data_IF_520862949701
#
_entry.id   IF_520862949701
#
_cell.length_a   1.000
_cell.length_b   1.000
_cell.length_c   1.000
_cell.angle_alpha   90.00
_cell.angle_beta   90.00
_cell.angle_gamma   90.00
#
_symmetry.space_group_name_H-M   'P 1'
#
loop_
_entity.id
_entity.type
_entity.pdbx_description
1 polymer ?
#
# COMPACT_ATOMS: atom_id res chain seq x y z
N UNK A 1 -12.25 6.59 6.92
CA UNK A 1 -10.38 6.27 6.25
C UNK A 1 -9.79 6.38 7.59
N UNK A 2 -8.97 5.13 7.52
CA UNK A 2 -7.81 5.06 8.48
C UNK A 2 -6.67 4.71 7.45
N UNK A 3 -5.74 5.96 6.99
CA UNK A 3 -5.43 5.63 5.67
C UNK A 3 -3.54 6.08 6.55
N UNK A 4 -3.47 6.25 7.81
CA UNK A 4 -2.13 6.45 8.65
C UNK A 4 -1.51 5.44 8.87
N UNK A 5 -0.19 5.32 9.14
CA UNK A 5 0.91 4.04 9.30
C UNK A 5 1.94 4.67 9.24
N UNK A 6 2.68 4.49 10.17
CA UNK A 6 4.04 4.80 10.86
C UNK A 6 4.76 3.95 10.05
N UNK A 7 6.31 4.40 10.02
CA UNK A 7 7.60 3.64 9.16
C UNK A 7 6.94 2.79 7.65
N UNK A 8 6.50 4.02 6.72
CA UNK A 8 6.55 3.60 5.53
C UNK A 8 7.87 3.55 4.56
N UNK A 9 8.77 4.34 5.14
CA UNK A 9 10.13 4.70 4.30
C UNK A 9 11.26 4.36 5.55
N UNK A 10 12.52 4.36 5.23
CA UNK A 10 13.78 4.18 5.49
C UNK A 10 13.77 3.22 6.88
N UNK A 11 14.58 2.98 7.85
CA UNK A 11 14.87 1.91 8.38
C UNK A 11 13.38 1.74 9.41
N UNK A 12 12.68 2.85 9.48
CA UNK A 12 11.65 2.40 10.40
C UNK A 12 10.79 0.94 10.05
N UNK A 13 10.57 1.01 8.08
CA UNK A 13 9.98 0.18 7.66
C UNK A 13 10.56 -1.31 8.18
N UNK A 14 11.59 -1.53 8.37
CA UNK A 14 12.01 -2.71 9.26
C UNK A 14 12.35 -3.18 10.51
N UNK A 15 11.75 -2.05 11.16
CA UNK A 15 11.54 -2.19 12.92
C UNK A 15 10.33 -2.44 12.91
N UNK A 16 10.38 -3.86 14.03
CA UNK A 16 9.14 -4.80 13.94
C UNK A 16 8.15 -4.67 15.08
N UNK A 17 8.80 -3.52 16.28
CA UNK A 17 8.08 -2.79 16.97
C UNK A 17 7.24 -1.83 16.68
N UNK A 18 7.76 -0.99 15.27
CA UNK A 18 6.72 -0.05 14.71
C UNK A 18 5.51 -0.92 14.21
N UNK A 19 6.31 -1.60 13.34
CA UNK A 19 5.40 -2.27 12.34
C UNK A 19 3.98 -3.16 13.09
N UNK A 20 4.26 -3.60 14.73
CA UNK A 20 3.46 -4.18 15.48
C UNK A 20 2.56 -3.02 16.11
N UNK A 21 3.40 -2.07 16.33
CA UNK A 21 2.51 -0.72 16.70
C UNK A 21 1.13 -0.03 16.11
N UNK A 22 1.58 -0.76 14.69
CA UNK A 22 0.23 -0.06 13.39
C UNK A 22 -0.75 -1.21 13.33
N UNK A 23 -0.37 -2.30 13.61
CA UNK A 23 -1.32 -3.33 13.75
C UNK A 23 -2.35 -2.82 15.01
N UNK A 24 -2.25 -2.46 16.29
CA UNK A 24 -2.69 -2.37 16.94
C UNK A 24 -3.43 -1.01 16.70
N UNK A 25 -2.57 0.15 16.50
CA UNK A 25 -3.72 1.40 15.97
C UNK A 25 -4.77 1.63 14.80
N UNK A 26 -4.38 -0.09 14.11
CA UNK A 26 -5.36 -0.38 12.38
C UNK A 26 -6.73 -0.97 13.55
N UNK A 27 -6.69 -1.70 14.80
CA UNK A 27 -7.84 -2.17 15.70
C UNK A 27 -8.03 -1.68 16.49
N UNK A 28 -7.73 -0.56 16.80
CA UNK A 28 -8.36 0.66 17.88
C UNK A 28 -9.31 1.16 16.79
N UNK A 29 -8.20 1.30 15.87
CA UNK A 29 -9.41 2.47 15.00
C UNK A 29 -10.95 1.50 14.70
N UNK A 30 -10.71 0.03 14.33
CA UNK A 30 -11.90 -0.06 14.07
C UNK A 30 -12.63 -0.15 15.50
N UNK A 31 -12.25 -0.67 16.55
CA UNK A 31 -13.20 -0.45 17.99
C UNK A 31 -13.55 0.62 18.35
N UNK A 32 -12.92 2.02 17.73
CA UNK A 32 -13.58 3.28 17.64
C UNK A 32 -14.52 3.53 17.07
N UNK A 33 -14.60 3.06 15.56
CA UNK A 33 -15.41 3.22 14.53
C UNK A 33 -17.22 2.24 15.01
N UNK A 34 -16.64 1.30 15.77
CA UNK A 34 -17.72 0.20 16.16
C UNK A 34 -18.47 1.38 17.02
N UNK A 35 -17.54 1.77 18.57
CA UNK A 35 -18.32 2.91 19.61
C UNK A 35 -18.75 4.32 19.02
N UNK A 36 -18.78 4.48 17.76
CA UNK A 36 -19.25 5.60 17.40
C UNK A 36 -20.61 5.38 16.24
N UNK A 37 -20.61 4.34 15.90
CA UNK A 37 -21.42 3.86 15.24
C UNK A 37 -21.02 3.99 13.55
N UNK A 38 -19.77 3.89 12.95
CA UNK A 38 -19.61 4.75 11.87
C UNK A 38 -20.08 3.22 10.73
N UNK A 39 -20.76 3.88 9.75
CA UNK A 39 -21.08 3.06 8.69
C UNK A 39 -20.43 2.11 7.71
N UNK A 40 -19.15 2.32 7.18
CA UNK A 40 -18.05 1.73 6.84
C UNK A 40 -16.65 2.10 7.46
N UNK A 41 -15.90 1.54 7.55
CA UNK A 41 -14.22 1.24 8.09
C UNK A 41 -13.60 0.88 6.45
N UNK A 42 -12.91 2.28 5.72
CA UNK A 42 -11.99 1.99 4.73
C UNK A 42 -10.51 1.64 5.19
N UNK A 43 -9.57 1.17 4.79
CA UNK A 43 -8.09 1.12 5.11
C UNK A 43 -7.29 0.88 4.37
N UNK A 44 -6.09 1.32 4.33
CA UNK A 44 -5.33 1.67 3.54
C UNK A 44 -4.17 0.08 2.87
N UNK A 45 -4.30 -0.85 2.61
CA UNK A 45 -3.35 -1.31 2.45
C UNK A 45 -2.26 -0.88 1.31
N UNK A 46 -1.63 -2.32 0.97
CA UNK A 46 -0.09 -1.98 -0.20
C UNK A 46 -0.12 -3.64 -0.93
N UNK A 47 0.11 -3.25 -2.45
CA UNK A 47 0.98 -4.41 -2.74
C UNK A 47 2.04 -5.21 -2.25
N UNK A 48 2.78 -4.24 -1.49
CA UNK A 48 3.90 -5.10 -0.75
C UNK A 48 3.31 -6.78 0.32
N UNK A 49 2.22 -6.53 0.39
CA UNK A 49 1.41 -7.50 0.79
C UNK A 49 1.43 -8.94 0.38
N UNK A 50 1.56 -8.66 -1.10
CA UNK A 50 1.82 -9.83 -2.09
C UNK A 50 2.93 -10.61 -1.76
N UNK A 51 3.79 -9.60 -1.72
CA UNK A 51 5.29 -10.58 -1.16
C UNK A 51 5.09 -11.97 -0.26
N UNK A 52 4.37 -11.57 0.67
CA UNK A 52 4.20 -12.39 2.04
C UNK A 52 3.75 -13.94 1.24
N UNK A 53 3.14 -14.30 0.59
CA UNK A 53 2.43 -15.23 -0.07
C UNK A 53 3.51 -15.96 -0.64
N UNK A 54 4.99 -15.66 -0.80
CA UNK A 54 6.07 -15.93 -1.02
C UNK A 54 6.73 -16.61 -0.33
N UNK A 55 6.70 -15.91 1.39
CA UNK A 55 7.66 -15.66 2.27
C UNK A 55 8.47 -17.25 2.41
N UNK A 56 7.16 -18.53 2.03
CA UNK A 56 7.50 -19.92 3.07
C UNK A 56 8.80 -20.35 2.10
N UNK A 57 8.69 -19.72 0.91
CA UNK A 57 9.68 -20.27 -0.14
C UNK A 57 11.01 -19.37 -0.53
N UNK A 58 11.13 -18.79 0.71
CA UNK A 58 12.43 -17.87 0.39
C UNK A 58 13.66 -18.41 1.59
N UNK A 59 14.61 -18.19 0.99
CA UNK A 59 15.71 -18.74 1.88
C UNK A 59 15.59 -17.32 2.60
N UNK A 60 16.22 -16.43 2.26
CA UNK A 60 16.30 -15.02 3.54
C UNK A 60 15.16 -13.65 2.58
N UNK A 61 14.97 -12.76 3.61
CA UNK A 61 14.23 -12.11 3.24
C UNK A 61 14.77 -10.94 3.42
N UNK A 62 13.84 -9.91 2.52
CA UNK A 62 14.29 -8.78 2.44
C UNK A 62 13.88 -8.07 3.72
N UNK A 63 14.80 -6.77 4.16
CA UNK A 63 14.51 -6.26 5.61
C UNK A 63 12.93 -5.46 5.36
N UNK A 64 12.55 -4.89 3.84
CA UNK A 64 11.75 -4.17 3.59
C UNK A 64 10.58 -5.33 3.58
N UNK A 65 10.37 -6.51 4.11
CA UNK A 65 9.40 -7.60 3.59
C UNK A 65 8.43 -6.95 5.58
N UNK A 66 9.46 -7.08 6.21
CA UNK A 66 8.55 -6.32 7.55
C UNK A 66 7.02 -5.87 7.35
N UNK A 67 7.23 -4.85 6.84
CA UNK A 67 5.78 -3.84 6.30
C UNK A 67 5.16 -4.23 5.93
N UNK A 68 5.45 -5.50 4.62
CA UNK A 68 4.09 -5.93 3.68
C UNK A 68 3.78 -7.04 5.10
N UNK A 69 4.37 -7.99 5.71
CA UNK A 69 3.55 -8.61 7.01
C UNK A 69 2.70 -8.42 7.33
N UNK A 70 3.43 -7.07 8.49
CA UNK A 70 2.61 -6.42 9.09
C UNK A 70 1.11 -5.99 8.52
N UNK A 71 1.25 -5.36 7.30
CA UNK A 71 0.26 -4.51 6.27
C UNK A 71 -0.81 -5.95 6.26
N UNK A 72 -0.41 -7.05 6.09
CA UNK A 72 -1.06 -8.37 5.65
C UNK A 72 -1.61 -8.72 6.82
N UNK A 73 -0.57 -8.82 8.08
CA UNK A 73 -1.49 -9.22 9.71
C UNK A 73 -2.55 -8.25 10.03
N UNK A 74 -2.48 -6.85 9.59
CA UNK A 74 -3.28 -6.16 9.65
C UNK A 74 -5.00 -6.23 9.17
N UNK A 75 -4.62 -6.37 7.93
CA UNK A 75 -5.66 -7.03 7.09
C UNK A 75 -6.26 -8.19 7.86
N UNK A 76 -5.81 -9.61 8.31
CA UNK A 76 -6.36 -10.47 8.51
C UNK A 76 -7.06 -10.32 9.86
N UNK A 77 -6.47 -9.37 10.87
CA UNK A 77 -6.90 -9.06 12.10
C UNK A 77 -8.32 -8.40 11.81
N UNK A 78 -8.22 -7.33 10.58
CA UNK A 78 -9.27 -6.40 10.65
C UNK A 78 -10.39 -6.92 10.13
N UNK A 79 -10.25 -8.11 9.24
CA UNK A 79 -11.60 -9.05 8.41
C UNK A 79 -12.18 -9.76 9.38
N UNK A 80 -11.11 -10.47 10.09
CA UNK A 80 -11.90 -10.93 11.47
C UNK A 80 -12.53 -10.53 12.51
N UNK A 81 -11.89 -9.31 13.13
CA UNK A 81 -12.64 -8.72 13.87
C UNK A 81 -13.94 -7.79 13.42
N UNK A 82 -13.51 -7.16 12.26
CA UNK A 82 -15.11 -6.68 11.93
C UNK A 82 -16.03 -7.21 11.59
N UNK A 83 -15.98 -8.31 11.10
CA UNK A 83 -16.82 -9.77 10.72
C UNK A 83 -17.60 -9.81 12.16
N UNK A 84 -16.70 -10.00 12.80
CA UNK A 84 -17.07 -10.60 14.08
C UNK A 84 -18.43 -9.41 14.87
N UNK A 85 -18.06 -8.09 14.74
CA UNK A 85 -18.57 -7.11 15.48
C UNK A 85 -19.55 -6.40 14.60
N UNK A 86 -19.66 -7.31 13.18
CA UNK A 86 -20.60 -6.56 12.59
C UNK A 86 -20.46 -5.37 12.03
N UNK A 87 -18.90 -4.78 11.71
CA UNK A 87 -18.50 -3.30 11.12
C UNK A 87 -18.52 -3.83 9.39
N UNK A 88 -18.86 -2.71 8.56
CA UNK A 88 -18.92 -3.14 7.35
C UNK A 88 -17.25 -2.17 7.09
N UNK A 89 -16.04 -3.27 6.73
CA UNK A 89 -15.10 -2.87 6.36
C UNK A 89 -14.73 -3.17 4.95
N UNK A 90 -13.68 -2.37 4.37
CA UNK A 90 -12.81 -2.52 3.23
C UNK A 90 -11.83 -2.16 3.28
N UNK A 91 -11.02 -3.51 3.17
CA UNK A 91 -9.56 -3.25 2.92
C UNK A 91 -9.17 -2.97 1.48
N UNK A 92 -8.08 -1.95 1.19
CA UNK A 92 -7.98 -0.83 -0.23
C UNK A 92 -6.44 -1.07 -0.42
N UNK A 93 -5.97 -2.17 -1.28
CA UNK A 93 -4.40 -2.75 -1.36
C UNK A 93 -3.74 -1.46 -2.91
N UNK A 94 -3.67 -0.56 -2.46
CA UNK A 94 -2.67 0.05 -3.65
C UNK A 94 -1.57 -0.31 -4.06
N UNK A 95 -1.50 0.09 -5.09
CA UNK A 95 -0.67 0.03 -6.20
C UNK A 95 0.50 0.93 -6.03
N UNK A 96 1.49 0.90 -6.90
CA UNK A 96 2.98 2.42 -6.71
C UNK A 96 2.28 3.38 -7.59
N UNK A 97 1.71 4.21 -6.44
CA UNK A 97 1.39 5.69 -6.11
C UNK A 97 2.10 6.31 -6.69
N UNK A 98 1.91 7.23 -7.54
CA UNK A 98 2.87 8.68 -7.85
C UNK A 98 2.41 9.87 -8.45
N UNK A 99 2.41 11.23 -8.18
CA UNK A 99 2.01 12.23 -8.52
C UNK A 99 2.63 13.28 -8.32
N UNK A 100 2.01 14.78 -7.98
CA UNK A 100 2.75 15.94 -7.55
C UNK A 100 2.96 16.02 -5.82
N UNK A 101 3.49 16.47 -5.29
CA UNK A 101 3.81 16.36 -4.01
C UNK A 101 4.57 15.29 -3.41
N UNK A 102 4.85 14.13 -4.13
CA UNK A 102 5.31 13.12 -3.46
C UNK A 102 7.17 13.51 -2.85
N UNK A 103 6.76 13.15 -1.85
CA UNK A 103 8.51 13.35 -1.16
C UNK A 103 9.45 12.13 -0.47
N UNK A 104 8.46 10.74 -1.01
CA UNK A 104 9.07 9.50 -0.20
C UNK A 104 10.42 8.99 -1.10
N UNK A 105 10.94 9.80 -1.57
CA UNK A 105 12.08 9.11 -2.72
C UNK A 105 11.74 8.20 -3.26
N UNK A 106 10.44 7.43 -4.09
CA UNK A 106 10.24 6.56 -4.97
C UNK A 106 10.50 6.87 -6.26
N UNK A 107 10.56 5.32 -6.88
CA UNK A 107 11.10 5.07 -8.03
C UNK A 107 10.95 6.28 -9.44
N UNK A 108 9.82 7.19 -8.98
CA UNK A 108 9.33 7.66 -10.42
C UNK A 108 9.94 9.13 -9.72
N UNK A 109 10.18 9.49 -8.30
CA UNK A 109 10.83 10.70 -8.02
C UNK A 109 12.42 10.60 -8.01
N UNK A 110 12.74 9.12 -7.99
CA UNK A 110 14.21 9.08 -8.29
C UNK A 110 14.34 9.48 -9.66
N UNK A 111 13.63 8.87 -10.82
CA UNK A 111 14.08 9.18 -12.29
C UNK A 111 14.17 10.32 -12.32
N UNK A 112 12.60 11.12 -12.52
CA UNK A 112 12.35 12.42 -12.47
C UNK A 112 13.72 13.32 -12.16
N UNK A 113 14.64 13.26 -10.68
CA UNK A 113 15.68 14.22 -10.03
C UNK A 113 16.97 13.81 -10.84
N UNK A 114 16.99 12.42 -11.40
CA UNK A 114 18.47 12.15 -11.80
C UNK A 114 18.36 13.09 -13.28
N UNK A 115 17.07 12.69 -14.19
CA UNK A 115 17.24 13.47 -15.25
C UNK A 115 17.13 15.15 -14.86
N UNK A 116 16.67 15.29 -13.80
CA UNK A 116 16.44 17.29 -13.16
C UNK A 116 18.04 17.77 -13.31
N UNK A 117 18.97 16.78 -12.87
CA UNK A 117 20.08 16.92 -12.27
C UNK A 117 21.07 16.98 -13.81
N UNK A 118 20.78 16.21 -14.58
CA UNK A 118 21.59 16.07 -16.03
C UNK A 118 22.31 14.30 -15.53
N UNK A 119 22.15 14.03 -14.67
CA UNK A 119 22.39 13.03 -14.62
C UNK A 119 21.58 10.99 -15.11
N UNK A 120 21.92 10.10 -15.23
CA UNK A 120 21.65 9.25 -15.33
C UNK A 120 21.47 8.32 -14.59
N UNK A 121 19.96 7.84 -14.55
CA UNK A 121 19.28 7.06 -13.20
C UNK A 121 19.85 5.40 -13.53
N UNK A 122 20.45 4.92 -12.71
CA UNK A 122 21.04 3.54 -12.92
C UNK A 122 19.52 2.43 -12.30
N UNK A 123 19.43 1.00 -12.57
CA UNK A 123 18.26 0.18 -12.35
C UNK A 123 19.20 -0.95 -12.40
N UNK A 124 18.75 -1.63 -11.83
CA UNK A 124 18.85 -3.23 -12.25
C UNK A 124 18.38 -3.66 -13.45
N UNK A 125 17.89 -4.90 -13.77
CA UNK A 125 17.22 -5.86 -14.62
C UNK A 125 16.13 -4.91 -15.25
N UNK A 126 15.52 -4.60 -14.25
CA UNK A 126 13.56 -3.75 -14.17
C UNK A 126 13.02 -4.67 -14.98
N UNK A 127 13.00 -6.03 -14.30
CA UNK A 127 12.04 -6.82 -15.38
C UNK A 127 10.71 -7.41 -14.55
N UNK A 128 10.76 -7.11 -13.33
CA UNK A 128 9.96 -7.47 -12.37
C UNK A 128 8.14 -6.36 -12.96
N UNK A 129 7.09 -7.34 -12.96
CA UNK A 129 5.95 -6.54 -13.56
C UNK A 129 5.74 -5.17 -12.49
N UNK A 130 5.27 -4.44 -12.70
CA UNK A 130 5.29 -3.04 -11.83
C UNK A 130 3.61 -2.45 -12.39
N UNK A 131 2.98 -1.65 -11.59
CA UNK A 131 1.89 -1.28 -11.84
C UNK A 131 1.74 0.20 -10.90
N UNK A 132 1.63 0.97 -11.74
CA UNK A 132 1.27 2.63 -11.32
C UNK A 132 0.31 3.16 -11.49
N UNK A 133 -0.48 4.16 -10.26
CA UNK A 133 -1.16 4.72 -10.72
C UNK A 133 -1.07 6.15 -10.14
N UNK A 134 -1.98 6.93 -10.54
CA UNK A 134 -1.70 8.44 -10.58
C UNK A 134 -2.47 8.91 -9.23
N UNK A 135 -1.98 9.68 -8.17
CA UNK A 135 -2.78 10.28 -6.98
C UNK A 135 -4.62 10.83 -7.60
N UNK A 136 -4.44 11.37 -8.41
CA UNK A 136 -5.80 12.17 -8.37
C UNK A 136 -6.81 10.99 -9.08
N UNK A 137 -6.23 9.64 -9.70
CA UNK A 137 -7.20 8.25 -9.98
C UNK A 137 -7.11 7.80 -8.95
N UNK A 138 -6.00 7.29 -7.80
CA UNK A 138 -6.57 7.00 -6.55
C UNK A 138 -7.46 7.75 -5.93
N UNK A 139 -7.46 9.10 -5.39
CA UNK A 139 -8.20 9.92 -4.63
C UNK A 139 -9.63 9.41 -5.34
N UNK A 140 -9.97 9.10 -6.22
CA UNK A 140 -11.72 9.37 -7.28
C UNK A 140 -11.69 7.55 -6.84
N UNK A 141 -10.72 6.64 -7.12
CA UNK A 141 -11.57 5.33 -6.50
C UNK A 141 -11.62 4.73 -4.91
N UNK A 142 -10.51 6.05 -4.42
CA UNK A 142 -10.79 5.86 -2.72
C UNK A 142 -12.32 6.40 -2.51
N UNK A 143 -12.83 7.38 -2.97
CA UNK A 143 -13.92 8.41 -2.66
C UNK A 143 -14.55 7.36 -3.11
N UNK A 144 -15.46 6.79 -4.41
CA UNK A 144 -16.12 5.78 -4.96
C UNK A 144 -16.31 4.81 -3.75
N UNK A 145 -15.33 4.28 -3.48
CA UNK A 145 -15.77 2.86 -2.93
C UNK A 145 -15.89 3.52 -1.46
N UNK A 146 -15.66 4.32 -1.27
CA UNK A 146 -16.48 4.89 0.47
C UNK A 146 -17.70 5.69 0.39
N UNK A 147 -18.33 5.80 -0.85
CA UNK A 147 -19.67 5.90 -1.44
C UNK A 147 -20.49 5.27 -1.58
N UNK A 148 -20.06 3.56 -2.36
CA UNK A 148 -20.98 2.91 -2.58
C UNK A 148 -21.59 2.08 -1.42
N UNK A 149 -22.42 1.64 -1.41
CA UNK A 149 -22.94 0.89 -0.70
C UNK A 149 -22.91 -0.75 -0.61
N UNK A 150 -22.40 -0.93 -2.06
CA UNK A 150 -22.21 -2.59 -2.38
C UNK A 150 -20.79 -2.33 -2.98
N UNK A 151 -19.88 -2.67 -1.82
CA UNK A 151 -18.68 -3.06 -1.83
C UNK A 151 -17.77 -3.97 -1.65
N UNK A 152 -17.03 -4.62 -2.04
CA UNK A 152 -16.84 -5.84 -1.68
C UNK A 152 -15.12 -5.83 -0.31
N UNK A 153 -14.89 -6.64 0.25
CA UNK A 153 -14.59 -6.41 1.32
C UNK A 153 -12.47 -6.02 1.20
N UNK A 154 -12.71 -6.13 -0.20
CA UNK A 154 -11.26 -5.88 -0.51
C UNK A 154 -11.31 -5.38 -1.88
N UNK A 155 -10.31 -4.43 -2.16
CA UNK A 155 -10.21 -3.75 -3.55
C UNK A 155 -8.36 -3.64 -3.98
N UNK A 156 -8.27 -4.18 -5.23
CA UNK A 156 -6.53 -3.78 -5.28
C UNK A 156 -7.08 -2.84 -6.88
N UNK A 157 -6.15 -1.39 -6.12
CA UNK A 157 -6.16 0.06 -6.81
C UNK A 157 -4.78 -0.05 -7.19
N UNK A 158 -4.76 0.13 -8.90
CA UNK A 158 -3.83 0.16 -9.64
C UNK A 158 -4.58 0.53 -10.96
N UNK A 159 -3.57 0.73 -12.11
CA UNK A 159 -3.99 0.94 -13.17
C UNK A 159 -5.06 -0.01 -14.12
N UNK A 160 -4.92 -1.07 -13.30
CA UNK A 160 -5.49 -2.32 -14.36
C UNK A 160 -4.73 -2.78 -15.25
N UNK A 161 -3.41 -2.56 -15.59
CA UNK A 161 -2.33 -2.29 -16.76
C UNK A 161 -1.20 -2.92 -16.38
N UNK A 162 -0.83 -3.33 -15.55
CA UNK A 162 0.88 -3.57 -15.18
C UNK A 162 1.63 -4.43 -16.74
N UNK A 163 2.90 -3.72 -16.21
CA UNK A 163 3.51 -3.83 -17.38
C UNK A 163 5.37 -3.89 -16.75
N UNK A 164 5.75 -4.47 -17.32
CA UNK A 164 7.51 -4.74 -17.08
C UNK A 164 8.16 -3.25 -16.39
N UNK A 165 8.80 -3.16 -15.29
CA UNK A 165 9.32 -1.73 -15.32
C UNK A 165 10.12 -1.36 -16.25
N UNK A 166 10.68 -1.90 -16.87
CA UNK A 166 11.93 -1.54 -17.84
C UNK A 166 11.24 -0.65 -18.75
N UNK A 167 9.98 -1.18 -19.04
CA UNK A 167 9.23 -0.13 -19.97
C UNK A 167 8.42 1.18 -19.89
N UNK A 168 7.98 0.93 -18.22
CA UNK A 168 8.09 2.49 -18.00
C UNK A 168 9.81 3.23 -18.18
N UNK A 169 10.58 3.13 -17.58
CA UNK A 169 11.57 3.60 -17.02
C UNK A 169 11.79 4.15 -18.86
N UNK A 170 12.02 2.76 -19.90
CA UNK A 170 11.74 3.47 -21.30
C UNK A 170 10.88 4.47 -22.23
N UNK A 171 10.00 5.13 -21.42
CA UNK A 171 9.34 5.85 -22.15
C UNK A 171 9.32 7.27 -21.05
N UNK A 172 9.59 7.13 -20.06
CA UNK A 172 10.04 8.32 -18.78
C UNK A 172 11.76 8.84 -19.88
N UNK A 173 12.92 8.39 -20.13
CA UNK A 173 14.08 9.14 -20.62
C UNK A 173 14.14 8.44 -22.23
#
# INVERSE_FOLDING_TARGET
YHLAWKGVNGIEKTDPIIQLANIQMTIDCAIICKQINCKKLLCAGTIAEQATFSLPLLERTSSSMMYGVAKHCGHLFLESYCKNIGLPFVWMQFSNIYGVGNKTGNLVSYVLNEILYGKVATFGPAEQPYDFIYIDDLVEAVFRIGVTNNSHDMYYIGSGSPRLLKEYLWRIG
#
